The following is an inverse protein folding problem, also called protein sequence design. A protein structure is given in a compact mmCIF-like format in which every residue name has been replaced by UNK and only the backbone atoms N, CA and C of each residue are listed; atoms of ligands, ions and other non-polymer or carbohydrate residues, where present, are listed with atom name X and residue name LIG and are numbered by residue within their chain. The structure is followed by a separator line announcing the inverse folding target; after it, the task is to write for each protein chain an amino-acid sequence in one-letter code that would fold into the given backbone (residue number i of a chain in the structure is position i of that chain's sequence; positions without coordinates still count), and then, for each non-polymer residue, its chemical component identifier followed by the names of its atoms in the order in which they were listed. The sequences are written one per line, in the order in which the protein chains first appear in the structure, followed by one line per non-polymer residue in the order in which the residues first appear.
data_IF_821643320422
#
_entry.id   IF_821643320422
#
_cell.length_a   1.000
_cell.length_b   1.000
_cell.length_c   1.000
_cell.angle_alpha   90.00
_cell.angle_beta   90.00
_cell.angle_gamma   90.00
#
_symmetry.space_group_name_H-M   'P 1'
#
loop_
_entity.id
_entity.type
_entity.pdbx_description
1 polymer ?
#
# COMPACT_ATOMS: atom_id res chain seq x y z
N UNK A 1 -2.33 -6.04 -0.78
CA UNK A 1 -2.34 -7.59 -0.18
C UNK A 1 -3.51 -7.80 0.04
N UNK A 2 -2.97 -9.04 0.47
CA UNK A 2 -4.76 -10.26 0.68
C UNK A 2 -5.07 -10.27 1.52
N UNK A 3 -6.24 -9.86 2.34
CA UNK A 3 -7.26 -9.97 3.70
C UNK A 3 -7.53 -11.27 4.18
N UNK A 4 -7.56 -11.31 5.65
CA UNK A 4 -8.04 -12.49 6.28
C UNK A 4 -9.03 -13.31 5.26
N UNK A 5 -9.77 -13.12 4.62
CA UNK A 5 -11.09 -13.50 3.58
C UNK A 5 -10.50 -14.03 2.36
N UNK A 6 -8.97 -13.93 2.23
CA UNK A 6 -8.30 -14.28 0.54
C UNK A 6 -9.18 -12.95 -0.34
N UNK A 7 -9.59 -11.68 0.28
CA UNK A 7 -10.12 -10.66 -0.75
C UNK A 7 -8.81 -9.75 -1.12
N UNK A 8 -8.94 -9.81 -2.33
CA UNK A 8 -7.98 -8.40 -2.78
C UNK A 8 -7.92 -7.45 -2.46
N UNK A 9 -6.87 -6.52 -1.68
CA UNK A 9 -7.24 -5.61 -0.96
C UNK A 9 -5.91 -4.32 -1.70
N UNK A 10 -6.82 -3.33 -2.68
CA UNK A 10 -6.10 -2.60 -3.45
C UNK A 10 -5.97 -1.41 -2.75
N UNK A 11 -5.70 -1.01 -1.52
CA UNK A 11 -5.08 0.18 -1.22
C UNK A 11 -4.35 -0.15 -0.10
N UNK A 12 -3.26 0.86 0.04
CA UNK A 12 -2.42 0.75 1.27
C UNK A 12 -2.70 1.43 2.62
N UNK A 13 -1.68 1.33 3.55
CA UNK A 13 -1.95 2.29 5.06
C UNK A 13 -2.05 3.84 5.00
N UNK A 14 -2.98 3.55 5.89
CA UNK A 14 -3.35 5.44 5.88
C UNK A 14 -4.30 5.74 4.53
N UNK A 15 -4.73 4.43 3.84
CA UNK A 15 -5.86 5.21 2.73
C UNK A 15 -7.14 4.32 3.28
N UNK A 16 -8.12 5.19 2.35
CA UNK A 16 -9.30 4.51 2.90
C UNK A 16 -10.12 3.27 2.13
N UNK A 17 -10.34 1.78 2.77
CA UNK A 17 -10.71 0.75 1.97
C UNK A 17 -11.11 1.13 0.85
N UNK A 18 -10.77 0.14 -0.33
CA UNK A 18 -11.42 0.03 -1.73
C UNK A 18 -10.86 1.80 -2.68
N UNK A 19 -9.95 2.39 -2.04
CA UNK A 19 -9.93 3.78 -2.66
C UNK A 19 -9.05 3.44 -3.92
N UNK A 20 -8.15 2.34 -3.93
CA UNK A 20 -6.96 2.09 -4.94
C UNK A 20 -6.30 3.05 -4.44
N UNK A 21 -5.55 3.85 -3.50
CA UNK A 21 -4.30 4.31 -3.03
C UNK A 21 -4.04 4.20 -2.06
N UNK A 22 -2.82 4.73 -2.09
CA UNK A 22 -2.10 5.39 -0.52
C UNK A 22 -2.23 6.81 0.51
N UNK A 23 -2.05 6.64 1.13
CA UNK A 23 -1.95 7.64 2.47
C UNK A 23 -1.98 9.10 1.29
N UNK A 24 -1.09 9.75 0.72
CA UNK A 24 -0.58 10.27 -0.01
C UNK A 24 -1.41 10.45 -0.86
N UNK A 25 -2.19 9.66 -1.57
CA UNK A 25 -3.08 9.77 -2.68
C UNK A 25 -4.44 10.42 -1.97
N UNK A 26 -4.85 10.43 -0.90
CA UNK A 26 -6.02 10.42 -0.07
C UNK A 26 -5.80 12.56 -0.11
N UNK A 27 -4.51 12.70 0.12
CA UNK A 27 -4.60 14.09 0.31
C UNK A 27 -4.01 14.77 -1.10
N UNK A 28 -3.24 14.16 -1.94
CA UNK A 28 -3.15 14.75 -3.59
C UNK A 28 -1.76 15.39 -2.78
N UNK A 29 -0.93 14.46 -2.04
CA UNK A 29 0.25 15.16 -1.83
C UNK A 29 1.14 14.08 -2.06
N UNK A 30 1.40 12.95 -2.81
CA UNK A 30 2.73 12.02 -3.67
C UNK A 30 3.03 13.15 -4.63
N UNK A 31 4.12 12.41 -4.73
CA UNK A 31 5.37 13.71 -5.62
C UNK A 31 5.00 13.71 -6.62
N UNK A 32 4.22 12.58 -7.31
CA UNK A 32 3.31 12.94 -8.72
C UNK A 32 2.10 12.94 -8.00
N UNK A 33 1.04 13.97 -8.09
CA UNK A 33 -0.41 14.49 -7.47
C UNK A 33 -1.20 13.45 -8.72
N UNK A 34 -0.85 13.39 -10.06
CA UNK A 34 -2.00 12.54 -10.85
C UNK A 34 -1.57 11.24 -10.07
N UNK A 35 -1.43 10.31 -9.62
CA UNK A 35 -0.89 9.01 -8.73
C UNK A 35 -1.39 8.89 -7.65
N UNK A 36 -1.74 7.17 -7.35
CA UNK A 36 -2.64 7.45 -6.25
C UNK A 36 -1.80 6.64 -4.86
N UNK A 37 -0.36 6.25 -5.15
CA UNK A 37 0.62 6.17 -4.97
C UNK A 37 2.06 6.73 -5.08
N UNK A 38 2.73 7.00 -4.13
CA UNK A 38 4.08 7.20 -4.96
C UNK A 38 5.39 6.37 -5.38
N UNK A 39 4.85 4.79 -5.40
CA UNK A 39 5.29 3.99 -6.03
C UNK A 39 4.97 4.07 -7.60
N UNK A 40 3.97 4.35 -7.70
CA UNK A 40 3.07 4.42 -9.12
C UNK A 40 3.97 5.98 -10.18
N UNK A 41 5.09 6.53 -9.42
CA UNK A 41 5.30 7.94 -9.63
C UNK A 41 6.45 7.35 -11.10
N UNK A 42 7.06 5.80 -11.27
CA UNK A 42 7.71 5.68 -12.17
C UNK A 42 9.11 6.31 -12.56
N UNK A 43 9.43 7.32 -11.68
CA UNK A 43 10.63 8.51 -11.85
C UNK A 43 11.90 7.77 -11.61
N UNK A 44 12.50 6.49 -11.17
CA UNK A 44 13.57 5.75 -11.21
C UNK A 44 14.57 6.77 -9.35
N UNK A 45 12.96 7.17 -9.13
CA UNK A 45 14.09 7.72 -7.49
C UNK A 45 12.91 7.06 -6.37
N UNK A 46 13.69 6.92 -5.23
CA UNK A 46 13.09 5.52 -4.47
C UNK A 46 11.93 6.84 -3.54
N UNK A 47 10.97 5.94 -3.91
CA UNK A 47 9.44 6.39 -3.23
C UNK A 47 9.26 5.94 -2.14
N UNK A 48 8.86 5.78 -1.09
CA UNK A 48 7.14 5.23 -0.07
C UNK A 48 5.79 5.53 0.18
N UNK A 49 5.46 4.89 0.82
CA UNK A 49 4.32 4.78 0.83
C UNK A 49 3.99 4.06 2.17
N UNK A 50 3.39 4.33 3.13
CA UNK A 50 3.27 3.78 4.17
C UNK A 50 1.76 4.10 5.38
N UNK A 51 1.99 3.65 6.39
CA UNK A 51 0.47 3.96 7.36
C UNK A 51 0.14 2.53 7.84
N UNK A 52 -0.61 3.02 8.70
CA UNK A 52 -1.80 1.67 9.03
C UNK A 52 -2.70 1.19 8.75
N UNK A 53 -3.07 -0.14 8.56
CA UNK A 53 -4.18 -0.62 7.93
C UNK A 53 -5.11 -0.72 9.36
N UNK A 54 -6.39 -0.20 9.23
CA UNK A 54 -7.09 0.06 9.69
C UNK A 54 -8.55 -0.56 9.96
N UNK A 55 -8.80 -1.35 8.97
CA UNK A 55 -10.42 -1.75 8.89
C UNK A 55 -9.97 -3.42 9.38
N UNK A 56 -10.39 -3.21 10.61
CA UNK A 56 -10.62 -4.32 11.32
C UNK A 56 -11.63 -5.90 10.85
N UNK A 57 -12.43 -5.40 9.47
CA UNK A 57 -12.72 -6.87 9.24
C UNK A 57 -11.95 -7.30 8.25
N UNK A 58 -11.20 -6.92 7.74
CA UNK A 58 -10.24 -7.36 6.51
C UNK A 58 -8.87 -8.04 7.24
N UNK A 59 -8.74 -7.33 7.86
CA UNK A 59 -7.39 -7.98 9.10
C UNK A 59 -7.28 -9.05 9.61
N UNK A 60 -6.29 -10.08 9.68
CA UNK A 60 -4.93 -9.36 9.38
C UNK A 60 -4.68 -9.75 7.98
N UNK A 61 -3.64 -9.01 7.40
CA UNK A 61 -2.63 -9.29 6.35
C UNK A 61 -2.29 -10.29 6.38
N UNK A 62 -2.87 -11.45 5.12
CA UNK A 62 -2.44 -12.63 5.10
C UNK A 62 -1.09 -12.41 4.18
N UNK A 63 -1.29 -12.08 3.05
CA UNK A 63 -0.17 -11.72 1.89
C UNK A 63 0.28 -10.48 1.44
N UNK A 64 1.27 -9.73 1.21
CA UNK A 64 2.07 -9.22 0.59
C UNK A 64 2.05 -9.25 -0.64
N UNK A 65 1.09 -8.41 -1.61
CA UNK A 65 1.41 -8.69 -3.43
C UNK A 65 2.14 -7.53 -3.77
N UNK A 66 3.21 -6.87 -4.43
CA UNK A 66 3.59 -6.17 -4.92
C UNK A 66 3.64 -6.97 -6.66
N UNK A 67 3.64 -5.84 -7.60
CA UNK A 67 3.80 -5.89 -8.79
C UNK A 67 4.85 -4.78 -9.15
N UNK A 68 4.88 -5.12 -10.82
CA UNK A 68 5.60 -4.19 -11.68
C UNK A 68 6.98 -4.39 -11.14
N UNK A 69 7.63 -5.42 -11.22
CA UNK A 69 9.48 -5.81 -10.82
C UNK A 69 9.78 -6.95 -12.47
N UNK A 70 9.44 -5.95 -13.86
CA UNK A 70 9.72 -6.98 -15.20
C UNK A 70 10.82 -6.19 -15.31
N UNK A 71 11.33 -5.23 -14.97
CA UNK A 71 12.67 -5.00 -15.26
C UNK A 71 14.07 -4.82 -14.35
N UNK A 72 15.11 -5.30 -15.10
CA UNK A 72 16.38 -5.63 -13.99
C UNK A 72 16.71 -4.34 -13.58
N UNK A 73 15.79 -2.84 -13.39
CA UNK A 73 16.09 -1.49 -12.32
C UNK A 73 15.43 -1.53 -11.66
N UNK A 74 13.91 -2.60 -11.34
CA UNK A 74 13.05 -2.48 -10.46
C UNK A 74 13.52 -3.22 -9.28
N UNK A 75 13.37 -2.41 -8.47
CA UNK A 75 13.55 -2.45 -6.61
C UNK A 75 12.27 -1.88 -5.51
N UNK A 76 12.08 -2.94 -4.84
CA UNK A 76 10.75 -2.63 -4.06
C UNK A 76 11.53 -3.24 -2.25
N UNK A 77 11.14 -2.62 -1.47
CA UNK A 77 11.45 -3.16 -0.08
C UNK A 77 9.84 -3.08 1.00
N UNK A 78 9.79 -3.82 1.62
CA UNK A 78 8.73 -3.87 2.44
C UNK A 78 8.65 -4.09 3.59
N UNK A 79 7.70 -3.77 4.88
CA UNK A 79 7.96 -4.11 6.10
C UNK A 79 6.15 -3.78 6.65
N UNK A 80 6.07 -5.00 7.39
CA UNK A 80 4.92 -4.93 7.59
C UNK A 80 4.70 -5.65 9.51
N UNK A 81 4.14 -4.21 10.39
CA UNK A 81 4.26 -4.52 11.02
C UNK A 81 2.93 -5.72 12.13
N UNK A 82 3.48 -5.94 13.27
CA UNK A 82 2.61 -6.90 14.42
C UNK A 82 1.23 -6.42 13.97
N UNK A 83 0.58 -7.24 14.06
CA UNK A 83 -1.03 -7.11 14.52
C UNK A 83 -1.34 -6.56 15.37
N UNK A 84 -1.90 -5.11 15.97
CA UNK A 84 -2.22 -5.08 17.25
C UNK A 84 -3.18 -4.96 17.65
N UNK A 85 -4.31 -5.56 18.62
CA UNK A 85 -5.59 -5.86 19.36
C UNK A 85 -5.65 -4.95 20.16
N UNK A 86 -6.61 -4.57 20.43
CA UNK A 86 -7.14 -3.49 21.91
C UNK A 86 -8.45 -4.02 22.03
N UNK A 87 -9.11 -3.96 23.20
CA UNK A 87 -10.43 -4.29 24.20
C UNK A 87 -10.99 -3.54 24.32
#
# INVERSE_FOLDING_TARGET
WVSRDNAKMTYWGGATPGSNKCACGMTSSCANPSRGCNCDSNDETWRSDGGLLTDKASLPVREMRFGDFDSPNEAGYHTLGKLKCYG
#
